data_IF_304028784383
#
_entry.id   IF_304028784383
#
_cell.length_a   1.000
_cell.length_b   1.000
_cell.length_c   1.000
_cell.angle_alpha   90.00
_cell.angle_beta   90.00
_cell.angle_gamma   90.00
#
_symmetry.space_group_name_H-M   'P 1'
#
loop_
_entity.id
_entity.type
_entity.pdbx_description
1 polymer ?
#
# COMPACT_ATOMS: atom_id res chain seq x y z
N UNK A 1 -5.95 -2.27 22.89
CA UNK A 1 -5.46 -0.77 22.38
C UNK A 1 -5.01 -0.80 20.95
N UNK A 2 -5.50 0.28 20.07
CA UNK A 2 -5.25 0.41 18.75
C UNK A 2 -3.88 1.06 18.50
N UNK A 3 -3.50 0.42 17.14
CA UNK A 3 -2.19 0.94 17.37
C UNK A 3 -2.14 2.12 15.63
N UNK A 4 -1.61 3.10 16.38
CA UNK A 4 -1.70 4.29 15.15
C UNK A 4 -0.64 3.65 13.99
N UNK A 5 -1.10 3.17 12.66
CA UNK A 5 0.05 2.72 11.39
C UNK A 5 0.04 3.29 10.54
N UNK A 6 1.40 3.42 10.09
CA UNK A 6 2.21 4.79 9.31
C UNK A 6 2.33 4.03 7.86
N UNK A 7 1.11 4.62 6.67
CA UNK A 7 0.71 4.30 5.56
C UNK A 7 1.44 5.11 4.59
N UNK A 8 2.16 4.56 3.81
CA UNK A 8 2.33 5.15 2.29
C UNK A 8 1.85 4.82 1.31
N UNK A 9 1.13 5.26 0.65
CA UNK A 9 -0.02 5.16 -0.56
C UNK A 9 0.96 5.54 -1.58
N UNK A 10 1.05 4.74 -2.74
CA UNK A 10 1.77 5.07 -3.62
C UNK A 10 0.44 5.18 -5.01
N UNK A 11 -0.20 6.27 -5.47
CA UNK A 11 -1.36 6.04 -6.18
C UNK A 11 -1.09 7.41 -7.01
N UNK A 12 -1.19 7.30 -8.45
CA UNK A 12 -1.31 8.76 -8.98
C UNK A 12 -3.05 9.17 -9.22
N UNK A 13 -3.67 8.31 -9.41
CA UNK A 13 -5.05 8.44 -9.54
C UNK A 13 -5.83 9.36 -8.26
N UNK A 14 -6.38 10.10 -8.45
CA UNK A 14 -6.57 11.42 -7.00
C UNK A 14 -7.92 10.68 -6.67
N UNK A 15 -9.17 9.71 -7.54
CA UNK A 15 -10.13 9.41 -7.10
C UNK A 15 -9.84 8.35 -6.11
N UNK A 16 -8.55 7.41 -6.80
CA UNK A 16 -8.01 5.85 -6.04
C UNK A 16 -7.85 6.52 -4.50
N UNK A 17 -7.07 7.39 -4.41
CA UNK A 17 -6.44 8.02 -3.27
C UNK A 17 -7.21 8.56 -2.13
N UNK A 18 -8.57 8.77 -2.55
CA UNK A 18 -9.71 9.57 -1.98
C UNK A 18 -10.50 7.92 -1.21
N UNK A 19 -10.60 7.31 -2.29
CA UNK A 19 -11.35 5.83 -1.72
C UNK A 19 -10.86 5.46 -0.59
N UNK A 20 -9.34 5.31 -0.92
CA UNK A 20 -8.59 4.72 0.07
C UNK A 20 -8.38 5.51 1.30
N UNK A 21 -8.43 6.70 1.41
CA UNK A 21 -8.36 7.48 3.07
C UNK A 21 -10.01 7.40 3.74
N UNK A 22 -10.89 7.25 2.63
CA UNK A 22 -12.51 6.89 3.12
C UNK A 22 -12.88 5.51 3.89
N UNK A 23 -12.40 4.83 3.34
CA UNK A 23 -12.11 3.41 3.85
C UNK A 23 -11.27 3.35 4.93
N UNK A 24 -9.96 3.80 5.34
CA UNK A 24 -9.42 3.89 6.50
C UNK A 24 -10.36 4.83 7.35
N UNK A 25 -11.01 5.60 7.22
CA UNK A 25 -11.26 6.68 8.29
C UNK A 25 -12.39 5.85 8.61
N UNK A 26 -13.62 5.25 7.18
CA UNK A 26 -14.72 4.38 7.96
C UNK A 26 -14.85 2.75 8.97
N UNK A 27 -13.12 2.64 8.63
CA UNK A 27 -13.34 1.81 9.50
C UNK A 27 -12.46 1.71 10.50
N UNK A 28 -12.89 3.15 10.87
CA UNK A 28 -12.03 3.37 12.48
C UNK A 28 -10.41 3.19 12.54
N UNK A 29 -9.50 3.06 11.48
CA UNK A 29 -8.39 2.62 11.91
C UNK A 29 -7.55 3.89 12.20
N UNK A 30 -6.74 3.97 13.42
CA UNK A 30 -5.78 4.92 13.44
C UNK A 30 -4.76 4.90 12.54
N UNK A 31 -4.47 6.15 11.49
CA UNK A 31 -3.60 5.63 10.80
C UNK A 31 -2.78 7.32 10.72
N UNK A 32 -1.44 7.13 9.75
CA UNK A 32 -1.08 8.49 9.48
C UNK A 32 -0.73 8.03 7.99
N UNK A 33 -1.10 9.04 6.78
CA UNK A 33 -1.13 8.88 5.33
C UNK A 33 -0.27 9.45 5.25
N UNK A 34 0.81 8.76 3.94
CA UNK A 34 1.68 9.60 3.23
C UNK A 34 1.19 9.47 2.18
N UNK A 35 1.31 10.62 0.91
CA UNK A 35 0.24 9.74 -0.31
C UNK A 35 1.32 10.38 -1.38
N UNK A 36 1.80 10.01 -2.58
CA UNK A 36 2.87 10.09 -3.51
C UNK A 36 2.07 9.42 -4.74
N UNK A 37 2.84 9.77 -5.92
CA UNK A 37 1.84 9.59 -7.09
C UNK A 37 2.78 8.89 -8.37
N UNK A 38 4.37 8.12 -7.37
CA UNK A 38 4.73 7.54 -7.98
C UNK A 38 5.89 6.97 -7.21
N UNK A 39 6.91 6.44 -7.96
CA UNK A 39 7.76 5.23 -7.27
C UNK A 39 8.73 5.92 -7.14
N UNK A 40 9.20 7.19 -7.84
CA UNK A 40 10.51 7.92 -7.43
C UNK A 40 9.97 8.68 -6.11
N UNK A 41 9.10 9.33 -6.05
CA UNK A 41 8.41 9.96 -4.85
C UNK A 41 8.78 9.06 -3.48
N UNK A 42 7.97 7.90 -3.71
CA UNK A 42 8.13 6.79 -2.72
C UNK A 42 9.44 6.59 -1.97
N UNK A 43 10.55 6.12 -3.46
CA UNK A 43 11.21 6.34 -2.92
C UNK A 43 12.27 7.42 -1.76
N UNK A 44 11.80 8.73 -2.51
CA UNK A 44 12.33 9.56 -1.83
C UNK A 44 11.41 9.57 0.02
N UNK A 45 10.81 9.20 -0.04
CA UNK A 45 10.18 8.98 1.57
C UNK A 45 10.53 8.15 2.34
N UNK A 46 10.93 7.26 1.45
CA UNK A 46 11.77 6.11 2.33
C UNK A 46 13.33 6.19 2.91
N UNK A 47 14.24 6.78 1.99
CA UNK A 47 15.22 7.25 2.22
C UNK A 47 15.04 8.84 3.94
N UNK A 48 14.11 9.26 3.74
CA UNK A 48 14.31 10.34 4.48
C UNK A 48 13.03 9.98 5.59
N UNK A 49 12.72 11.76 5.97
CA UNK A 49 11.14 11.38 7.02
C UNK A 49 10.27 13.02 5.84
N UNK A 50 8.86 12.27 6.23
CA UNK A 50 7.99 13.51 5.66
C UNK A 50 7.15 13.74 6.80
N UNK A 51 6.32 14.87 5.88
CA UNK A 51 5.66 15.77 6.21
C UNK A 51 4.19 14.68 7.72
N UNK A 52 3.92 13.79 7.50
CA UNK A 52 3.01 12.67 8.01
C UNK A 52 3.47 11.71 9.15
N UNK A 53 4.71 11.38 8.91
CA UNK A 53 5.31 10.27 10.30
C UNK A 53 7.06 10.58 9.70
N UNK A 54 7.68 10.12 10.94
CA UNK A 54 9.04 9.08 10.75
C UNK A 54 9.20 8.53 10.53
N UNK A 55 10.74 8.05 10.29
CA UNK A 55 10.83 6.67 10.23
C UNK A 55 10.21 6.23 9.06
N UNK A 56 10.20 4.25 8.99
CA UNK A 56 9.49 3.29 7.44
C UNK A 56 8.08 3.41 8.00
N UNK A 57 7.45 3.51 7.15
CA UNK A 57 5.94 2.89 7.08
C UNK A 57 5.69 1.60 7.81
N UNK A 58 4.83 1.44 8.53
CA UNK A 58 4.55 -0.01 8.79
C UNK A 58 3.95 -0.83 7.76
N UNK A 59 3.64 0.31 6.28
CA UNK A 59 2.36 -0.38 5.56
C UNK A 59 2.46 0.36 3.83
N UNK A 60 3.25 -0.40 3.42
CA UNK A 60 2.90 -0.02 1.57
C UNK A 60 1.55 -0.42 0.58
N UNK A 61 0.77 0.52 0.01
CA UNK A 61 -0.10 0.57 -1.12
C UNK A 61 0.26 0.61 -2.05
N UNK A 62 0.51 0.13 -2.80
CA UNK A 62 1.19 0.23 -4.30
C UNK A 62 0.26 0.13 -5.23
N UNK A 63 -0.16 0.68 -6.04
CA UNK A 63 -0.80 0.73 -7.77
C UNK A 63 0.13 0.40 -8.34
N UNK A 64 0.22 -0.36 -9.19
CA UNK A 64 1.00 -1.14 -10.33
C UNK A 64 1.16 -0.39 -11.50
N UNK A 65 -0.26 0.16 -12.00
CA UNK A 65 0.50 1.54 -13.34
C UNK A 65 0.71 2.97 -12.55
N UNK A 66 1.72 3.17 -12.99
CA UNK A 66 2.03 4.88 -11.99
C UNK A 66 2.88 5.32 -13.53
N UNK A 67 2.87 6.37 -13.77
CA UNK A 67 3.69 6.98 -14.59
C UNK A 67 5.13 7.45 -13.92
N UNK A 68 6.56 7.70 -14.68
CA UNK A 68 7.70 7.21 -14.34
C UNK A 68 8.20 6.38 -13.90
N UNK A 69 8.41 5.81 -12.13
CA UNK A 69 8.65 4.18 -12.29
C UNK A 69 7.12 4.00 -11.76
N UNK A 70 7.19 3.09 -12.48
CA UNK A 70 6.22 1.47 -11.99
C UNK A 70 5.86 1.02 -11.40
N UNK A 71 5.00 0.27 -11.04
CA UNK A 71 4.66 -0.13 -9.52
C UNK A 71 6.12 -1.36 -9.72
N UNK A 72 6.18 -2.80 -10.33
CA UNK A 72 6.71 -3.40 -10.74
C UNK A 72 8.57 -3.24 -10.59
N UNK A 73 8.80 -2.06 -11.17
CA UNK A 73 10.13 -1.25 -10.95
C UNK A 73 10.10 -0.96 -9.31
N UNK A 74 9.39 -0.40 -9.06
CA UNK A 74 9.34 0.04 -7.96
C UNK A 74 9.54 -1.35 -6.48
N UNK A 75 8.80 -2.47 -6.93
CA UNK A 75 8.79 -3.39 -5.83
C UNK A 75 10.45 -3.93 -6.33
N UNK A 76 10.96 -4.21 -7.17
CA UNK A 76 12.45 -4.81 -7.41
C UNK A 76 12.95 -3.76 -6.59
N UNK A 77 13.12 -2.45 -6.45
CA UNK A 77 14.00 -2.09 -6.13
C UNK A 77 13.35 -2.09 -4.31
N UNK A 78 12.29 -2.11 -3.65
CA UNK A 78 12.35 -2.09 -2.51
C UNK A 78 12.76 -3.49 -1.76
N UNK A 79 12.60 -4.52 -2.76
CA UNK A 79 12.73 -5.85 -2.18
C UNK A 79 14.17 -6.28 -2.51
N UNK A 80 15.36 -5.50 -2.58
CA UNK A 80 16.25 -5.78 -2.77
C UNK A 80 17.08 -4.64 -2.18
N UNK A 81 16.61 -3.82 -0.95
CA UNK A 81 16.97 -3.18 0.50
C UNK A 81 16.78 -4.00 1.00
N UNK A 82 18.13 -4.15 2.04
CA UNK A 82 17.82 -4.62 3.16
C UNK A 82 17.25 -4.28 4.33
N UNK A 83 17.14 -2.39 4.40
CA UNK A 83 15.94 -2.23 5.12
C UNK A 83 14.54 -1.63 4.72
N UNK A 84 14.26 -2.24 3.56
CA UNK A 84 12.76 -2.03 3.02
C UNK A 84 12.02 -3.69 3.19
N UNK A 85 12.95 -4.47 2.48
CA UNK A 85 11.97 -5.65 2.12
C UNK A 85 11.16 -6.17 2.89
N UNK A 86 10.89 -5.97 4.35
CA UNK A 86 10.00 -6.66 5.56
C UNK A 86 9.19 -5.73 5.33
N UNK A 87 9.17 -4.50 4.69
CA UNK A 87 7.69 -4.16 4.92
C UNK A 87 6.67 -4.88 4.20
N UNK A 88 5.80 -4.39 5.16
CA UNK A 88 4.18 -5.10 4.41
C UNK A 88 3.76 -4.36 3.63
N UNK A 89 3.54 -4.98 2.13
CA UNK A 89 2.93 -4.27 0.95
C UNK A 89 1.82 -5.05 0.28
N UNK A 90 0.82 -4.14 0.10
CA UNK A 90 -0.25 -5.02 -0.97
C UNK A 90 -0.12 -4.19 -1.67
N UNK A 91 -0.66 -4.61 -2.98
CA UNK A 91 -1.10 -4.00 -4.48
C UNK A 91 -2.02 -4.00 -4.91
N UNK A 92 -2.67 -2.46 -5.09
CA UNK A 92 -3.58 -2.18 -5.29
C UNK A 92 -3.89 -2.43 -7.07
N UNK A 93 -4.59 -3.41 -7.44
CA UNK A 93 -4.86 -3.81 -9.05
C UNK A 93 -6.37 -3.96 -9.61
N UNK A 94 -6.41 -3.77 -10.64
CA UNK A 94 -7.90 -3.89 -11.00
C UNK A 94 -8.13 -5.19 -11.39
N UNK A 95 -8.97 -6.17 -11.68
CA UNK A 95 -9.37 -7.23 -12.05
C UNK A 95 -8.52 -7.76 -13.35
N UNK A 96 -8.22 -7.04 -14.34
CA UNK A 96 -7.62 -6.86 -15.42
C UNK A 96 -6.35 -7.01 -15.65
N UNK A 97 -5.47 -6.89 -14.59
CA UNK A 97 -4.12 -6.75 -14.93
C UNK A 97 -3.37 -8.29 -14.24
N UNK A 98 -3.68 -9.72 -15.01
CA UNK A 98 -3.47 -10.25 -14.47
C UNK A 98 -2.05 -10.45 -14.65
N UNK A 99 -1.38 -10.45 -15.90
CA UNK A 99 0.21 -10.29 -16.13
C UNK A 99 0.60 -9.57 -14.89
N UNK A 100 0.28 -8.40 -14.32
CA UNK A 100 1.26 -7.24 -13.56
C UNK A 100 1.14 -7.98 -12.49
N UNK A 101 -0.07 -8.64 -11.66
CA UNK A 101 -0.59 -9.73 -10.66
C UNK A 101 0.64 -10.80 -10.33
N UNK A 102 0.85 -11.28 -11.71
CA UNK A 102 1.58 -12.70 -11.38
C UNK A 102 3.01 -12.48 -11.17
N UNK A 103 3.42 -11.12 -11.72
CA UNK A 103 4.97 -10.66 -11.90
C UNK A 103 5.03 -10.15 -10.26
N UNK A 104 3.97 -9.46 -10.14
CA UNK A 104 3.92 -8.45 -8.78
C UNK A 104 4.32 -9.66 -7.16
N UNK A 105 3.74 -11.06 -7.51
CA UNK A 105 3.76 -12.41 -6.45
C UNK A 105 4.77 -12.76 -6.45
N UNK A 106 5.88 -12.52 -7.38
CA UNK A 106 6.59 -13.29 -7.41
C UNK A 106 8.50 -12.86 -6.16
N UNK A 107 7.67 -11.18 -5.92
CA UNK A 107 8.51 -10.52 -4.96
C UNK A 107 8.04 -10.54 -3.45
N UNK A 108 7.38 -11.31 -2.96
CA UNK A 108 6.91 -12.02 -1.56
C UNK A 108 5.56 -10.69 -1.13
N UNK A 109 4.78 -10.20 -1.91
CA UNK A 109 4.18 -9.17 -1.42
C UNK A 109 2.93 -9.79 -0.39
N UNK A 110 2.71 -9.00 0.47
CA UNK A 110 1.52 -9.63 1.69
C UNK A 110 0.30 -9.94 0.95
N UNK A 111 -0.10 -9.15 -0.60
CA UNK A 111 -1.35 -9.45 -0.74
C UNK A 111 -1.91 -8.83 -1.91
N UNK A 112 -3.02 -8.36 -2.33
CA UNK A 112 -3.71 -7.60 -3.54
C UNK A 112 -5.21 -7.31 -2.73
N UNK A 113 -5.39 -6.07 -3.00
CA UNK A 113 -6.25 -5.06 -2.78
C UNK A 113 -7.21 -5.16 -4.87
N UNK A 114 -8.86 -5.27 -4.85
CA UNK A 114 -8.84 -5.38 -6.03
C UNK A 114 -9.85 -3.99 -6.10
N UNK A 115 -8.89 -2.92 -7.26
CA UNK A 115 -9.92 -1.97 -7.47
C UNK A 115 -11.13 -1.90 -8.17
N UNK A 116 -12.05 -1.50 -7.92
CA UNK A 116 -12.49 -0.71 -6.81
C UNK A 116 -12.69 -0.40 -5.73
N UNK A 117 -12.04 0.47 -4.51
CA UNK A 117 -12.36 -0.18 -2.91
C UNK A 117 -13.82 0.36 -2.79
N UNK A 118 -14.92 -0.54 -2.96
CA UNK A 118 -16.38 -0.09 -2.77
C UNK A 118 -16.23 -1.09 -1.58
N UNK A 119 -17.12 -0.23 -0.49
CA UNK A 119 -17.45 -0.87 0.99
C UNK A 119 -18.55 -2.30 0.70
N UNK A 120 -19.48 -2.12 -0.27
CA UNK A 120 -20.10 -3.35 -0.60
C UNK A 120 -19.92 -3.99 -1.43
N UNK A 121 -18.40 -4.44 -1.80
CA UNK A 121 -17.61 -5.65 -2.50
C UNK A 121 -17.19 -6.26 -1.77
N UNK A 122 -17.93 -7.51 -1.88
CA UNK A 122 -17.05 -8.48 -0.90
C UNK A 122 -15.44 -8.69 -1.02
N UNK A 123 -15.09 -8.92 -2.25
CA UNK A 123 -13.33 -9.12 -2.59
C UNK A 123 -13.11 -7.65 -1.78
N UNK A 124 -13.14 -6.69 -2.05
CA UNK A 124 -12.64 -5.37 -1.66
C UNK A 124 -12.43 -5.79 -0.11
N UNK A 125 -13.47 -5.55 0.11
CA UNK A 125 -13.50 -6.00 2.04
C UNK A 125 -13.03 -6.81 2.71
N UNK A 126 -13.42 -7.83 2.12
CA UNK A 126 -12.32 -9.37 2.62
C UNK A 126 -10.92 -8.43 2.51
N UNK A 127 -10.16 -8.20 1.51
CA UNK A 127 -8.77 -7.72 1.47
C UNK A 127 -7.97 -7.17 2.04
N UNK A 128 -8.92 -6.01 2.41
CA UNK A 128 -8.89 -5.10 3.41
C UNK A 128 -8.74 -5.59 4.62
N UNK A 129 -9.73 -6.27 5.28
CA UNK A 129 -9.77 -6.86 6.41
C UNK A 129 -8.73 -7.60 6.94
N UNK A 130 -8.76 -8.14 5.64
CA UNK A 130 -7.11 -9.31 6.41
C UNK A 130 -5.92 -8.48 6.10
N UNK A 131 -5.75 -7.37 5.28
CA UNK A 131 -4.51 -6.52 5.69
C UNK A 131 -4.75 -5.89 6.87
N UNK A 132 -5.87 -5.08 7.62
CA UNK A 132 -5.71 -5.02 8.72
C UNK A 132 -5.73 -5.60 9.92
N UNK A 133 -6.28 -6.88 9.74
CA UNK A 133 -5.51 -8.08 10.38
C UNK A 133 -4.24 -8.23 10.97
N UNK A 134 -3.42 -8.47 9.43
CA UNK A 134 -2.05 -8.68 9.84
C UNK A 134 -1.66 -7.78 10.35
N UNK A 135 -1.84 -6.46 10.21
CA UNK A 135 -0.86 -5.42 10.63
C UNK A 135 -1.30 -5.47 11.94
N UNK A 136 -2.68 -5.88 13.04
CA UNK A 136 -3.00 -6.02 14.12
C UNK A 136 -2.36 -6.79 14.52
N UNK A 137 -1.61 -7.69 14.00
CA UNK A 137 -1.18 -9.21 14.69
C UNK A 137 0.03 -8.39 15.21
N UNK A 138 1.05 -7.53 14.80
CA UNK A 138 1.97 -7.29 15.10
C UNK A 138 2.00 -6.34 16.30
N UNK A 139 0.83 -6.27 16.79
CA UNK A 139 1.30 -5.45 17.86
C UNK A 139 1.79 -5.61 19.04
N UNK A 140 1.10 -7.92 19.45
CA UNK A 140 2.39 -8.45 20.13
C UNK A 140 3.69 -8.37 20.31
#
# INVERSE_FOLDING_TARGET
MKRVINILLIEDDHLDQMEVQRTLTKKNILHRLKIVSNGEEALAVLQGSNDQFTGKPDLILLDLNMPKMNGLEFLAKIKSHSEWKEIKLFVLTTSDEQEEKQAASRYGISGFITKPLKLESPSSIDAFNLMIDLMNMQIN
#
